data_IF_943753706611
#
_entry.id   IF_943753706611
#
_cell.length_a   1.000
_cell.length_b   1.000
_cell.length_c   1.000
_cell.angle_alpha   90.00
_cell.angle_beta   90.00
_cell.angle_gamma   90.00
#
_symmetry.space_group_name_H-M   'P 1'
#
loop_
_entity.id
_entity.type
_entity.pdbx_description
1 polymer ?
#
# COMPACT_ATOMS: atom_id res chain seq x y z
N UNK A 1 -11.17 -26.25 10.31
CA UNK A 1 -12.15 -25.64 9.51
C UNK A 1 -10.87 -24.25 9.14
N UNK A 2 -10.39 -24.28 8.00
CA UNK A 2 -10.16 -23.47 7.42
C UNK A 2 -11.17 -22.03 6.73
N UNK A 3 -10.96 -20.85 7.56
CA UNK A 3 -11.75 -20.07 7.10
C UNK A 3 -11.75 -19.53 5.61
N UNK A 4 -13.27 -19.63 4.71
CA UNK A 4 -12.83 -19.63 3.92
C UNK A 4 -12.76 -17.95 3.54
N UNK A 5 -11.90 -17.61 3.72
CA UNK A 5 -12.23 -15.68 3.40
C UNK A 5 -12.20 -15.40 2.11
N UNK A 6 -13.24 -14.85 1.87
CA UNK A 6 -13.55 -14.18 0.63
C UNK A 6 -12.49 -13.06 0.41
N UNK A 7 -11.76 -13.89 -0.43
CA UNK A 7 -10.11 -12.61 -0.59
C UNK A 7 -10.75 -11.75 -2.03
N UNK A 8 -11.81 -12.47 -2.41
CA UNK A 8 -12.09 -11.47 -4.03
C UNK A 8 -13.08 -10.19 -3.85
N UNK A 9 -13.64 -10.00 -2.40
CA UNK A 9 -14.42 -9.02 -1.83
C UNK A 9 -13.89 -7.43 -1.52
N UNK A 10 -13.06 -7.89 -1.57
CA UNK A 10 -12.07 -6.71 -0.69
C UNK A 10 -12.00 -5.09 -0.95
N UNK A 11 -12.93 -4.49 0.07
CA UNK A 11 -12.95 -2.70 -0.72
C UNK A 11 -11.90 -2.22 -1.31
N UNK A 12 -11.92 -1.44 -1.87
CA UNK A 12 -10.82 -0.72 -2.33
C UNK A 12 -11.12 0.10 -3.63
N UNK A 13 -10.07 0.42 -4.30
CA UNK A 13 -10.13 1.34 -6.25
C UNK A 13 -10.35 -0.01 -6.77
N UNK A 14 -11.41 0.30 -8.07
CA UNK A 14 -12.08 -0.09 -9.12
C UNK A 14 -10.69 -1.48 -9.56
N UNK A 15 -9.39 -0.72 -9.79
CA UNK A 15 -8.15 -1.19 -10.20
C UNK A 15 -7.67 -2.98 -9.43
N UNK A 16 -8.45 -2.67 -8.02
CA UNK A 16 -7.90 -3.68 -6.83
C UNK A 16 -9.31 -4.79 -6.77
N UNK A 17 -9.58 -5.12 -8.07
CA UNK A 17 -11.11 -6.41 -8.15
C UNK A 17 -9.96 -7.18 -9.01
N UNK A 18 -10.00 -8.32 -8.57
CA UNK A 18 -9.59 -9.46 -9.31
C UNK A 18 -10.02 -9.85 -10.30
N UNK A 19 -9.53 -10.10 -11.53
CA UNK A 19 -9.44 -10.36 -13.26
C UNK A 19 -9.99 -12.02 -12.76
N UNK A 20 -11.12 -12.99 -13.62
CA UNK A 20 -10.73 -14.72 -13.72
C UNK A 20 -9.16 -14.70 -13.87
N UNK A 21 -8.63 -14.21 -14.55
CA UNK A 21 -7.16 -14.70 -15.19
C UNK A 21 -6.36 -14.34 -14.14
N UNK A 22 -6.30 -12.98 -13.41
CA UNK A 22 -5.27 -13.03 -11.93
C UNK A 22 -5.85 -14.74 -10.94
N UNK A 23 -7.10 -14.46 -10.36
CA UNK A 23 -7.65 -15.69 -9.95
C UNK A 23 -6.59 -17.22 -10.18
N UNK A 24 -7.21 -17.30 -11.52
CA UNK A 24 -6.04 -18.51 -12.09
C UNK A 24 -4.89 -18.79 -11.91
N UNK A 25 -3.79 -17.34 -10.92
CA UNK A 25 -2.40 -17.66 -10.88
C UNK A 25 -2.53 -17.50 -9.40
N UNK A 26 -3.36 -17.33 -8.53
CA UNK A 26 -3.40 -16.76 -7.09
C UNK A 26 -3.02 -18.37 -6.21
N UNK A 27 -2.38 -18.51 -5.36
CA UNK A 27 -1.86 -19.90 -5.05
C UNK A 27 -3.32 -20.46 -3.54
N UNK A 28 -3.56 -21.25 -3.41
CA UNK A 28 -4.70 -21.76 -2.42
C UNK A 28 -4.40 -21.19 -1.31
N UNK A 29 -3.41 -20.86 -0.41
CA UNK A 29 -3.02 -20.88 0.57
C UNK A 29 -1.75 -19.59 0.80
N UNK A 30 -2.67 -18.79 1.83
CA UNK A 30 -1.37 -17.63 2.64
C UNK A 30 -0.13 -17.91 3.42
N UNK A 31 0.69 -17.32 3.12
CA UNK A 31 1.76 -17.47 4.46
C UNK A 31 1.26 -16.82 5.48
N UNK A 32 1.01 -17.14 6.90
CA UNK A 32 0.47 -16.29 8.31
C UNK A 32 1.21 -15.20 8.39
N UNK A 33 0.21 -14.28 8.50
CA UNK A 33 0.90 -13.29 9.52
C UNK A 33 1.55 -13.82 10.95
N UNK A 34 2.30 -12.59 11.27
CA UNK A 34 3.30 -11.50 10.91
C UNK A 34 3.98 -12.01 9.85
N UNK A 35 3.90 -10.79 8.87
CA UNK A 35 5.17 -10.43 8.28
C UNK A 35 6.32 -9.52 8.74
N UNK A 36 7.56 -10.25 8.24
CA UNK A 36 8.92 -9.30 8.54
C UNK A 36 9.39 -9.03 6.70
N UNK A 37 9.56 -7.85 6.77
CA UNK A 37 9.97 -7.70 5.58
C UNK A 37 11.69 -6.68 5.07
N UNK A 38 12.28 -6.55 4.29
CA UNK A 38 13.47 -6.33 4.11
C UNK A 38 13.10 -5.74 2.34
N UNK A 39 12.96 -4.23 2.25
CA UNK A 39 12.93 -3.60 1.23
C UNK A 39 13.78 -2.01 0.42
N UNK A 40 13.82 -2.00 -0.46
CA UNK A 40 14.03 -0.47 -1.15
C UNK A 40 13.10 0.20 -1.39
N UNK A 41 12.55 1.42 -0.66
CA UNK A 41 11.39 2.01 -0.96
C UNK A 41 11.43 3.51 -1.11
N UNK A 42 10.34 4.05 -2.65
CA UNK A 42 10.15 5.25 -2.58
C UNK A 42 8.87 5.55 -2.25
N UNK A 43 8.97 6.10 -1.05
CA UNK A 43 7.23 7.24 -0.35
C UNK A 43 7.27 8.50 -0.81
N UNK A 44 6.26 9.01 -1.27
CA UNK A 44 6.11 10.19 -0.82
C UNK A 44 4.72 10.66 -0.24
N UNK A 45 4.22 12.11 0.13
CA UNK A 45 3.42 12.34 0.30
C UNK A 45 2.90 14.03 -0.35
N UNK A 46 1.45 13.83 0.06
CA UNK A 46 0.56 15.16 -0.66
C UNK A 46 -0.56 15.67 0.27
N UNK A 47 -1.05 16.66 -0.21
CA UNK A 47 -2.74 17.00 0.60
C UNK A 47 -3.33 16.35 0.10
N UNK A 48 -4.43 15.13 0.63
CA UNK A 48 -5.32 14.40 -0.10
C UNK A 48 -5.97 15.63 -1.08
N UNK A 49 -6.21 15.05 -2.49
CA UNK A 49 -7.74 15.07 -3.30
C UNK A 49 -8.91 15.68 -2.77
N UNK A 50 -9.39 16.79 -3.27
CA UNK A 50 -10.44 16.88 -2.36
C UNK A 50 -11.78 15.86 -2.51
N UNK A 51 -11.42 15.09 -3.75
CA UNK A 51 -12.49 13.61 -4.08
C UNK A 51 -11.84 12.80 -3.44
N UNK A 52 -11.10 12.82 -2.80
CA UNK A 52 -10.14 11.53 -1.91
C UNK A 52 -11.81 11.07 -0.94
N UNK A 53 -12.16 11.67 0.00
CA UNK A 53 -12.80 11.04 1.04
C UNK A 53 -14.23 10.53 0.51
N UNK A 54 -14.70 10.82 -0.71
CA UNK A 54 -16.08 9.94 -1.26
C UNK A 54 -15.56 8.86 -2.01
N UNK A 55 -14.30 8.32 -2.42
CA UNK A 55 -13.87 7.29 -2.66
C UNK A 55 -13.81 6.24 -1.15
N UNK A 56 -13.62 7.15 -0.16
CA UNK A 56 -13.48 5.71 1.23
C UNK A 56 -15.15 5.07 0.92
N UNK A 57 -15.04 3.65 1.29
CA UNK A 57 -16.56 3.23 2.11
C UNK A 57 -17.15 3.74 3.00
N UNK A 58 -18.62 3.89 3.00
CA UNK A 58 -19.25 4.62 4.18
C UNK A 58 -18.63 4.37 5.87
N UNK A 59 -18.32 3.08 5.51
CA UNK A 59 -17.59 2.42 6.91
C UNK A 59 -16.21 3.67 7.42
N UNK A 60 -15.31 3.41 6.58
CA UNK A 60 -14.21 4.30 6.55
C UNK A 60 -14.42 5.62 6.68
N UNK A 61 -15.32 6.28 6.00
CA UNK A 61 -15.83 7.62 6.18
C UNK A 61 -16.03 8.23 7.48
N UNK A 62 -16.58 7.24 8.25
CA UNK A 62 -17.01 7.23 9.49
C UNK A 62 -16.18 7.43 10.60
N UNK A 63 -14.83 6.81 10.34
CA UNK A 63 -13.72 6.86 10.84
C UNK A 63 -12.92 7.67 10.97
N UNK A 64 -12.84 9.23 9.95
CA UNK A 64 -12.15 9.96 10.04
C UNK A 64 -12.20 10.80 8.58
N UNK A 65 -11.20 11.90 8.96
CA UNK A 65 -11.04 13.02 7.55
C UNK A 65 -9.89 12.25 7.00
N UNK A 66 -9.58 12.44 5.43
CA UNK A 66 -8.04 12.51 5.10
C UNK A 66 -7.17 14.00 5.80
N UNK A 67 -6.50 13.16 5.85
CA UNK A 67 -5.06 14.10 6.70
C UNK A 67 -3.74 14.33 5.85
N UNK A 68 -3.64 12.84 4.79
CA UNK A 68 -2.55 12.77 4.08
C UNK A 68 -2.55 11.69 3.56
N UNK A 69 -2.36 12.26 2.22
CA UNK A 69 -2.02 10.96 0.76
C UNK A 69 -0.76 10.29 1.04
N UNK A 70 -0.52 9.74 0.95
CA UNK A 70 0.72 8.46 0.51
C UNK A 70 0.80 7.52 -0.57
N UNK A 71 2.06 7.55 -0.95
CA UNK A 71 2.46 6.27 -2.12
C UNK A 71 3.67 5.77 -1.65
N UNK A 72 3.87 4.77 -2.10
CA UNK A 72 5.49 4.33 -2.19
C UNK A 72 5.24 3.49 -3.56
N UNK A 73 6.14 3.23 -3.73
CA UNK A 73 6.93 2.02 -4.52
C UNK A 73 8.12 1.52 -3.88
N UNK A 74 7.81 -0.01 -4.07
CA UNK A 74 9.19 -0.72 -3.11
C UNK A 74 9.67 -1.40 -4.23
N UNK A 75 10.97 -2.35 -3.98
CA UNK A 75 11.42 -3.55 -3.81
C UNK A 75 11.70 -4.74 -2.89
N UNK A 76 11.03 -5.77 -2.64
CA UNK A 76 10.96 -6.06 -1.46
C UNK A 76 11.85 -7.24 -1.55
N UNK A 77 13.08 -7.58 -0.75
CA UNK A 77 14.60 -8.38 -1.12
C UNK A 77 13.89 -9.44 0.18
N UNK A 78 13.57 -9.18 0.81
CA UNK A 78 13.18 -10.72 2.08
C UNK A 78 11.43 -10.52 2.37
N UNK A 79 10.80 -11.26 2.34
CA UNK A 79 9.64 -11.31 3.06
C UNK A 79 9.54 -13.12 3.11
N UNK A 80 8.30 -13.22 3.60
CA UNK A 80 7.95 -14.82 4.04
C UNK A 80 6.66 -15.43 2.58
N UNK A 81 6.64 -14.79 1.37
CA UNK A 81 6.26 -15.08 -0.13
C UNK A 81 7.85 -14.99 -0.85
N UNK A 82 8.70 -14.73 -0.74
CA UNK A 82 9.70 -13.96 -1.45
C UNK A 82 9.66 -12.82 -1.85
N UNK A 83 10.65 -11.94 -3.26
CA UNK A 83 11.14 -11.22 -3.40
C UNK A 83 9.83 -10.40 -4.49
N UNK A 84 9.49 -9.28 -4.86
CA UNK A 84 8.30 -8.22 -5.25
C UNK A 84 8.42 -7.68 -5.13
N UNK A 85 7.93 -6.77 -6.31
CA UNK A 85 8.20 -4.95 -6.74
C UNK A 85 6.46 -4.55 -6.04
N UNK A 86 5.99 -3.80 -5.47
CA UNK A 86 5.02 -3.21 -4.97
C UNK A 86 4.80 -2.09 -5.13
N UNK A 87 3.75 -1.27 -5.61
CA UNK A 87 2.87 0.23 -5.38
C UNK A 87 1.97 0.21 -4.52
N UNK A 88 1.80 1.12 -3.84
CA UNK A 88 0.93 1.19 -2.70
C UNK A 88 0.02 2.68 -2.83
N UNK A 89 -1.65 3.34 -2.48
CA UNK A 89 -1.41 4.40 -1.97
C UNK A 89 -2.54 4.06 -0.65
N UNK A 90 -2.04 5.11 0.36
CA UNK A 90 -2.14 4.93 1.44
C UNK A 90 -2.31 6.40 1.37
N UNK A 91 -3.90 6.25 2.64
CA UNK A 91 -4.39 7.76 3.05
C UNK A 91 -4.25 7.44 4.88
N UNK A 92 -3.85 8.53 5.38
CA UNK A 92 -3.51 8.44 6.70
C UNK A 92 -5.44 9.46 6.85
N UNK A 93 -6.02 8.82 7.74
CA UNK A 93 -7.19 9.40 8.29
C UNK A 93 -6.62 10.04 9.92
N UNK A 94 -7.92 11.20 10.20
CA UNK A 94 -7.69 11.90 11.74
C UNK A 94 -9.06 11.09 11.93
N UNK A 95 -9.21 10.75 12.80
CA UNK A 95 -10.25 10.22 13.57
C UNK A 95 -10.57 10.41 14.87
N UNK A 96 -11.70 10.25 15.79
CA UNK A 96 -11.67 10.30 16.75
C UNK A 96 -10.56 10.04 18.29
N UNK A 97 -9.82 8.70 17.99
CA UNK A 97 -9.25 8.32 18.64
C UNK A 97 -7.85 8.53 17.96
N UNK A 98 -7.43 9.45 17.11
CA UNK A 98 -6.14 9.44 16.18
C UNK A 98 -5.58 9.21 15.14
N UNK A 99 -4.79 9.46 14.67
CA UNK A 99 -4.59 8.74 13.35
C UNK A 99 -4.16 7.80 12.77
N UNK A 100 -4.56 6.70 11.92
CA UNK A 100 -4.33 5.68 11.63
C UNK A 100 -4.76 5.93 10.04
N UNK A 101 -3.50 4.54 9.45
CA UNK A 101 -3.84 4.63 8.25
C UNK A 101 -4.77 3.43 7.58
N UNK A 102 -5.27 3.81 6.06
CA UNK A 102 -6.02 3.18 5.35
C UNK A 102 -5.19 2.82 4.00
N UNK A 103 -5.41 1.34 3.50
CA UNK A 103 -4.87 1.26 1.86
C UNK A 103 -5.74 0.68 1.17
N UNK A 104 -6.19 1.90 0.33
CA UNK A 104 -7.14 1.30 -0.92
C UNK A 104 -6.74 0.78 -1.87
N UNK A 105 -5.60 0.55 -2.06
CA UNK A 105 -4.97 0.36 -3.50
C UNK A 105 -3.60 -0.28 -3.07
N UNK A 106 -3.36 -1.56 -3.51
CA UNK A 106 -1.93 -2.20 -3.49
C UNK A 106 -2.30 -3.06 -4.93
N UNK A 107 -0.69 -2.79 -5.38
CA UNK A 107 -0.43 -3.47 -7.05
C UNK A 107 1.17 -4.33 -6.36
N UNK A 108 1.10 -5.30 -7.01
CA UNK A 108 2.24 -6.17 -6.61
C UNK A 108 2.58 -7.63 -8.01
N UNK A 109 3.68 -7.90 -8.13
CA UNK A 109 4.34 -8.83 -9.05
C UNK A 109 4.03 -10.26 -8.43
N UNK A 110 3.62 -10.41 -7.31
CA UNK A 110 3.68 -11.61 -6.62
C UNK A 110 1.86 -12.19 -6.14
N UNK A 111 1.84 -13.37 -6.72
CA UNK A 111 0.29 -13.63 -6.45
C UNK A 111 0.72 -14.23 -5.01
N UNK A 112 1.21 -14.89 -4.45
CA UNK A 112 1.70 -15.07 -3.42
C UNK A 112 1.56 -13.74 -2.04
N UNK A 113 1.95 -12.69 -2.36
CA UNK A 113 1.72 -11.43 -2.09
C UNK A 113 -0.03 -10.65 -1.75
N UNK A 114 0.03 -11.40 -2.85
CA UNK A 114 -1.69 -11.02 -3.15
C UNK A 114 -2.55 -11.64 -2.27
N UNK A 115 -2.52 -12.75 -2.08
CA UNK A 115 -3.32 -13.88 -1.08
C UNK A 115 -2.89 -13.58 0.25
N UNK A 116 -1.46 -13.41 0.28
CA UNK A 116 -1.48 -12.84 1.93
C UNK A 116 -1.87 -12.10 2.29
N UNK A 117 -2.05 -11.17 1.31
CA UNK A 117 -2.26 -9.58 1.95
C UNK A 117 -3.68 -9.70 2.32
N UNK A 118 -4.42 -10.15 1.60
CA UNK A 118 -6.02 -9.91 1.39
C UNK A 118 -6.61 -10.66 2.93
N UNK A 119 -6.08 -12.11 2.73
CA UNK A 119 -6.15 -12.67 3.55
C UNK A 119 -6.31 -12.65 5.10
N UNK A 120 -4.79 -12.23 5.22
CA UNK A 120 -4.51 -11.72 6.72
C UNK A 120 -4.83 -10.50 7.06
N UNK A 121 -5.15 -9.09 6.11
CA UNK A 121 -5.14 -7.82 6.58
C UNK A 121 -6.40 -6.94 5.57
N UNK A 122 -6.86 -7.68 5.12
CA UNK A 122 -7.98 -7.22 4.13
C UNK A 122 -7.46 -5.93 3.14
N UNK A 123 -5.95 -6.18 2.55
CA UNK A 123 -5.48 -5.23 1.99
C UNK A 123 -6.00 -5.72 0.34
N UNK A 124 -6.56 -4.54 -0.49
CA UNK A 124 -6.80 -4.28 -1.52
C UNK A 124 -5.90 -4.41 -2.81
N UNK A 125 -5.07 -5.44 -2.49
CA UNK A 125 -3.96 -6.12 -3.58
C UNK A 125 -4.61 -6.98 -4.82
N UNK A 126 -3.68 -6.09 -5.81
CA UNK A 126 -4.08 -6.86 -6.83
C UNK A 126 -2.87 -7.26 -7.82
N UNK A 127 -2.42 -7.82 -8.71
CA UNK A 127 -1.83 -7.89 -9.78
C UNK A 127 -1.63 -6.88 -10.76
N UNK A 128 0.16 -6.91 -10.65
CA UNK A 128 0.94 -5.81 -12.26
C UNK A 128 2.46 -6.38 -12.44
N UNK A 129 2.24 -5.60 -13.99
CA UNK A 129 3.96 -5.81 -14.10
C UNK A 129 4.93 -4.49 -13.92
N UNK A 130 6.15 -5.03 -13.53
CA UNK A 130 6.44 -3.92 -13.15
C UNK A 130 8.04 -3.11 -14.27
N UNK A 131 8.42 -2.64 -14.32
CA UNK A 131 9.34 -2.04 -15.16
C UNK A 131 10.03 -0.95 -14.11
N UNK A 132 11.09 -0.79 -14.59
CA UNK A 132 12.41 0.52 -14.17
C UNK A 132 13.12 -0.35 -13.60
N UNK A 133 14.07 0.00 -13.02
CA UNK A 133 15.39 -0.36 -12.32
C UNK A 133 15.54 0.97 -11.12
N UNK A 134 15.94 0.41 -9.67
CA UNK A 134 16.76 0.82 -8.52
C UNK A 134 17.52 1.60 -8.58
N UNK A 135 18.44 1.76 -9.50
CA UNK A 135 19.65 2.66 -10.22
C UNK A 135 18.99 3.90 -10.83
N UNK A 136 18.38 3.62 -11.53
CA UNK A 136 17.46 4.95 -12.04
C UNK A 136 16.74 5.66 -11.18
N UNK A 137 15.72 5.04 -10.18
CA UNK A 137 15.21 5.40 -9.19
C UNK A 137 13.97 5.80 -9.95
N UNK A 138 13.64 5.10 -10.73
CA UNK A 138 12.43 5.11 -11.94
C UNK A 138 11.86 3.56 -12.41
N UNK A 139 10.29 3.96 -11.82
CA UNK A 139 9.69 2.02 -11.65
C UNK A 139 8.27 2.49 -12.23
N UNK A 140 7.94 1.89 -12.63
CA UNK A 140 6.69 2.14 -13.36
C UNK A 140 5.57 0.84 -12.97
N UNK A 141 4.35 0.54 -12.39
CA UNK A 141 4.07 -0.31 -12.40
C UNK A 141 2.58 -0.57 -13.58
N UNK A 142 2.11 -1.16 -14.38
CA UNK A 142 1.28 -1.79 -15.35
C UNK A 142 0.36 -2.73 -14.86
N UNK A 143 -1.01 -2.25 -14.65
CA UNK A 143 -2.02 -3.04 -14.87
C UNK A 143 -3.10 -3.31 -15.91
N UNK A 144 -4.28 -3.74 -16.05
CA UNK A 144 -5.07 -4.21 -16.83
C UNK A 144 -5.60 -2.86 -17.95
N UNK A 145 -5.76 -1.92 -17.11
CA UNK A 145 -6.26 -0.43 -17.44
C UNK A 145 -5.76 1.17 -17.08
N UNK A 146 -5.00 0.89 -15.86
CA UNK A 146 -4.24 1.38 -15.25
C UNK A 146 -2.56 1.67 -15.26
N UNK A 147 -1.87 3.06 -14.94
CA UNK A 147 -0.97 2.95 -15.06
C UNK A 147 -0.25 3.79 -13.86
N UNK A 148 0.82 3.86 -12.86
CA UNK A 148 1.41 4.41 -12.19
C UNK A 148 3.35 4.06 -12.57
N UNK A 149 4.09 5.51 -13.30
CA UNK A 149 4.55 5.91 -13.28
C UNK A 149 5.14 7.07 -12.35
N UNK A 150 6.65 6.38 -11.50
CA UNK A 150 7.32 6.97 -10.56
C UNK A 150 9.10 7.10 -11.22
N UNK A 151 9.35 8.78 -10.41
CA UNK A 151 10.55 8.64 -10.33
C UNK A 151 11.03 9.72 -9.12
N UNK A 152 12.75 9.11 -8.96
CA UNK A 152 12.83 10.26 -7.58
C UNK A 152 13.95 10.65 -7.90
N UNK A 153 14.61 12.08 -7.21
CA UNK A 153 15.57 12.82 -6.91
C UNK A 153 15.87 12.86 -5.94
N UNK A 154 17.01 12.51 -5.54
CA UNK A 154 17.62 12.02 -4.01
C UNK A 154 18.13 13.32 -3.86
N UNK A 155 18.26 14.19 -2.55
CA UNK A 155 19.36 14.84 -2.36
C UNK A 155 20.16 15.01 -0.92
N UNK A 156 20.91 15.56 -0.58
CA UNK A 156 21.62 15.57 0.90
C UNK A 156 22.09 13.77 1.07
N UNK A 157 22.41 13.91 2.66
CA UNK A 157 23.12 12.57 2.76
C UNK A 157 21.84 11.75 3.48
N UNK A 158 22.34 10.70 3.70
CA UNK A 158 21.47 9.85 3.98
C UNK A 158 21.12 10.03 6.37
N UNK A 159 19.80 9.95 6.16
CA UNK A 159 20.09 10.04 7.85
C UNK A 159 19.26 8.86 8.68
N UNK A 160 20.03 8.06 9.20
CA UNK A 160 19.54 7.09 9.60
C UNK A 160 18.35 7.48 10.82
N UNK A 161 17.08 7.06 10.48
CA UNK A 161 15.78 7.62 11.82
C UNK A 161 14.95 6.62 12.03
N UNK A 162 15.26 6.09 13.35
CA UNK A 162 14.40 5.50 13.77
C UNK A 162 12.76 6.32 13.44
N UNK A 163 12.40 6.45 12.60
CA UNK A 163 10.55 6.90 12.75
C UNK A 163 9.92 6.06 13.27
N UNK A 164 9.55 6.89 14.47
CA UNK A 164 7.76 6.18 14.88
C UNK A 164 7.33 7.03 13.69
N UNK A 165 6.51 5.65 12.79
CA UNK A 165 5.95 5.92 11.74
C UNK A 165 4.52 6.91 12.23
N UNK A 166 4.16 7.97 11.76
CA UNK A 166 2.71 8.56 12.35
C UNK A 166 1.86 7.56 11.14
N UNK A 167 1.00 7.25 12.63
CA UNK A 167 -0.55 6.46 12.67
C UNK A 167 0.59 4.55 12.08
N UNK A 168 0.59 4.14 13.61
CA UNK A 168 1.20 2.92 13.27
C UNK A 168 0.21 1.80 13.04
N UNK A 169 -1.15 2.13 13.00
CA UNK A 169 -2.07 1.64 12.87
C UNK A 169 -2.43 1.40 11.63
N UNK A 170 -2.64 0.37 10.66
CA UNK A 170 -3.86 0.12 9.77
C UNK A 170 -4.89 -0.31 9.77
N UNK A 171 -6.01 0.43 9.38
CA UNK A 171 -7.27 -0.21 9.68
C UNK A 171 -7.70 -0.38 8.09
N UNK A 172 -8.85 -1.38 7.91
CA UNK A 172 -9.20 -2.30 6.71
C UNK A 172 -10.60 -2.25 7.23
N UNK A 173 -11.26 -2.21 6.34
CA UNK A 173 -12.30 -3.15 5.95
C UNK A 173 -12.24 -4.02 5.08
N UNK A 174 -12.76 -5.18 5.78
CA UNK A 174 -13.23 -7.12 5.31
C UNK A 174 -14.17 -6.91 4.48
N UNK A 175 -14.24 -7.80 3.84
CA UNK A 175 -15.07 -8.56 2.55
C UNK A 175 -16.79 -8.48 3.34
N UNK A 176 -16.68 -8.69 4.53
CA UNK A 176 -18.02 -8.96 5.15
C UNK A 176 -18.32 -7.72 5.87
N UNK A 177 -17.80 -6.93 5.59
CA UNK A 177 -17.70 -5.30 5.86
C UNK A 177 -17.36 -4.86 7.63
N UNK A 178 -16.73 -5.78 8.40
CA UNK A 178 -16.01 -5.49 9.42
C UNK A 178 -14.99 -4.46 9.76
N UNK A 179 -14.46 -4.18 10.06
CA UNK A 179 -13.37 -3.56 10.89
C UNK A 179 -11.95 -4.12 11.33
N UNK A 180 -11.41 -4.56 11.06
CA UNK A 180 -9.74 -5.04 11.46
C UNK A 180 -8.32 -4.11 11.50
N UNK A 181 -7.88 -3.83 12.91
CA UNK A 181 -6.62 -3.16 13.18
C UNK A 181 -5.46 -3.84 12.69
N UNK A 182 -4.11 -3.50 12.54
CA UNK A 182 -2.78 -4.69 12.49
C UNK A 182 -1.93 -3.10 12.77
N UNK A 183 -1.36 -3.61 13.28
CA UNK A 183 0.05 -2.35 13.77
C UNK A 183 1.13 -2.65 12.96
N UNK A 184 1.89 -1.63 12.38
CA UNK A 184 2.74 -1.70 11.73
C UNK A 184 4.17 -1.10 12.41
N UNK A 185 5.41 -1.67 12.39
CA UNK A 185 6.42 -0.98 12.70
C UNK A 185 7.68 -1.24 11.52
N UNK A 186 8.48 -0.22 11.37
CA UNK A 186 9.70 -0.32 10.71
C UNK A 186 10.79 0.57 11.06
N UNK A 187 12.04 0.15 10.05
CA UNK A 187 12.96 1.25 10.22
C UNK A 187 13.57 1.35 9.15
N UNK A 188 14.44 2.60 8.97
CA UNK A 188 15.21 2.38 7.59
C UNK A 188 16.34 4.16 7.75
N UNK A 189 17.10 3.52 6.87
CA UNK A 189 17.86 5.00 6.51
C UNK A 189 17.10 5.67 5.25
N UNK A 190 16.98 6.90 5.68
CA UNK A 190 16.31 7.98 4.81
C UNK A 190 17.00 8.96 3.82
N UNK A 191 16.93 8.90 2.74
CA UNK A 191 17.30 10.34 2.08
C UNK A 191 16.39 10.91 1.64
N UNK A 192 15.93 12.06 1.73
CA UNK A 192 15.01 13.60 1.27
C UNK A 192 14.96 13.11 -0.36
N UNK A 193 13.79 12.98 -0.91
CA UNK A 193 13.84 13.28 -2.18
C UNK A 193 12.68 14.01 -2.76
N UNK A 194 12.69 14.13 -4.42
CA UNK A 194 11.81 14.73 -4.97
C UNK A 194 11.22 14.06 -5.90
N UNK A 195 9.66 13.55 -5.71
CA UNK A 195 9.35 12.10 -6.29
C UNK A 195 8.32 13.03 -7.38
N UNK A 196 8.27 12.80 -8.72
CA UNK A 196 7.40 12.77 -9.61
C UNK A 196 6.51 11.44 -10.17
N UNK A 197 5.19 11.79 -9.82
CA UNK A 197 4.72 10.19 -10.17
C UNK A 197 3.19 11.54 -11.29
N UNK A 198 3.11 9.72 -12.25
CA UNK A 198 2.41 10.09 -12.94
C UNK A 198 1.30 8.84 -12.80
N UNK A 199 -0.46 8.86 -12.77
CA UNK A 199 -1.17 8.13 -12.25
C UNK A 199 -1.80 8.07 -13.33
N UNK A 200 -2.45 6.87 -14.04
CA UNK A 200 -3.53 7.29 -14.98
C UNK A 200 -4.33 5.86 -14.53
N UNK A 201 -5.71 5.80 -14.56
CA UNK A 201 -6.29 5.01 -13.83
C UNK A 201 -8.30 5.14 -14.05
N UNK A 202 -8.62 4.60 -12.94
CA UNK A 202 -10.41 4.94 -12.20
C UNK A 202 -9.96 7.21 -11.88
N UNK A 203 -11.21 7.38 -11.73
CA UNK A 203 -11.23 8.31 -10.94
C UNK A 203 -11.36 8.03 -9.27
N UNK A 204 -11.22 7.26 -8.84
CA UNK A 204 -10.80 6.11 -7.56
C UNK A 204 -9.56 6.41 -7.25
N UNK A 205 -8.24 5.84 -8.27
CA UNK A 205 -7.00 5.34 -8.02
C UNK A 205 -6.48 7.05 -7.98
N UNK A 206 -6.71 7.80 -9.13
CA UNK A 206 -6.18 9.03 -9.41
C UNK A 206 -6.67 9.73 -7.98
N UNK A 207 -8.27 9.77 -7.35
CA UNK A 207 -8.04 10.28 -6.36
C UNK A 207 -6.66 9.87 -4.98
N UNK A 208 -6.80 8.82 -4.84
CA UNK A 208 -5.43 8.38 -4.19
C UNK A 208 -4.70 8.51 -3.79
N UNK A 209 -4.13 8.32 -5.69
CA UNK A 209 -2.70 8.53 -5.67
C UNK A 209 -2.74 9.17 -7.17
N UNK A 210 -2.87 10.92 -6.82
CA UNK A 210 -2.68 11.59 -7.78
C UNK A 210 -1.58 12.15 -8.58
N UNK A 211 -1.19 12.55 -9.97
CA UNK A 211 -0.41 12.88 -10.51
C UNK A 211 0.18 14.22 -10.08
N UNK A 212 1.57 14.12 -10.12
CA UNK A 212 2.30 15.37 -9.61
C UNK A 212 3.85 15.23 -8.90
N UNK A 213 3.98 16.29 -8.31
CA UNK A 213 5.44 16.65 -8.10
C UNK A 213 5.28 16.69 -6.46
N UNK A 214 5.96 15.73 -5.81
CA UNK A 214 5.84 15.52 -4.16
C UNK A 214 6.79 15.75 -3.49
N UNK A 215 6.84 15.85 -2.40
CA UNK A 215 8.37 15.86 -1.37
C UNK A 215 8.21 13.99 -1.05
N UNK A 216 9.38 13.47 -0.56
CA UNK A 216 8.93 12.25 -0.69
C UNK A 216 10.46 11.85 0.34
N UNK A 217 11.07 10.41 0.45
CA UNK A 217 11.85 9.58 1.10
C UNK A 217 12.47 8.58 -0.11
N UNK A 218 13.96 8.32 -0.60
CA UNK A 218 14.37 6.53 -0.50
C UNK A 218 14.70 6.50 0.99
N UNK A 219 14.12 5.03 1.20
CA UNK A 219 14.61 4.56 2.25
C UNK A 219 14.94 3.08 1.79
N UNK A 220 16.35 2.87 2.12
CA UNK A 220 17.28 1.57 1.72
C UNK A 220 18.78 1.73 2.97
N UNK A 221 18.63 0.57 3.74
CA UNK A 221 17.38 -0.36 3.56
C UNK A 221 16.85 0.03 4.68
N UNK A 222 14.99 -0.63 4.11
CA UNK A 222 14.30 -0.83 5.00
C UNK A 222 13.81 -2.12 5.43
N UNK A 223 13.11 -1.83 7.12
CA UNK A 223 12.64 -3.10 7.56
C UNK A 223 11.60 -2.95 8.20
N UNK A 224 10.63 -3.61 7.43
CA UNK A 224 9.26 -3.81 8.26
C UNK A 224 9.04 -4.50 8.99
N UNK A 225 7.70 -4.46 9.72
CA UNK A 225 6.57 -5.59 10.46
C UNK A 225 5.38 -4.86 10.58
N UNK A 226 4.41 -6.01 10.06
CA UNK A 226 3.21 -5.86 10.19
C UNK A 226 2.46 -6.95 10.56
N UNK A 227 2.61 -6.40 12.21
CA UNK A 227 1.25 -7.50 12.72
C UNK A 227 0.12 -8.18 12.17
N UNK A 228 -0.14 -9.37 13.16
CA UNK A 228 -1.52 -9.62 12.54
C UNK A 228 -2.72 -8.84 13.17
N UNK A 229 -3.80 -8.80 12.29
CA UNK A 229 -5.25 -8.13 11.93
C UNK A 229 -5.96 -8.42 13.54
N UNK A 230 -6.57 -7.66 13.93
CA UNK A 230 -7.51 -7.86 15.13
C UNK A 230 -8.54 -7.15 14.64
N UNK A 231 -9.65 -8.03 15.21
CA UNK A 231 -11.12 -7.00 15.05
C UNK A 231 -11.21 -6.05 15.62
N UNK A 232 -11.54 -4.61 14.89
CA UNK A 232 -12.19 -3.58 15.95
C UNK A 232 -13.52 -3.98 16.70
N UNK A 233 -13.80 -3.74 17.76
CA UNK A 233 -14.63 -3.70 18.97
C UNK A 233 -15.77 -1.94 19.10
#
# INVERSE_FOLDING_TARGET
MTPTFDITAIPGSPESVLSPAMLSQLPASAAPAPWDAQAQAILWWGRPSQQLHSQLTPRMQAQGKPLLSIGAILRYDDTPVGTYAEVMAVTALRGPRGVFNHCPFIAVDSPASVVGGRANWALAKTLARFEGDAATRAMTAVGESWTVRVSAKSYGPALSLNLPLPAATLLQETADGLLQASLKAGRSRLRLARVTVECSGSDALRAYMPSGHYWGVIAEPFRGWLGPARACE
#
